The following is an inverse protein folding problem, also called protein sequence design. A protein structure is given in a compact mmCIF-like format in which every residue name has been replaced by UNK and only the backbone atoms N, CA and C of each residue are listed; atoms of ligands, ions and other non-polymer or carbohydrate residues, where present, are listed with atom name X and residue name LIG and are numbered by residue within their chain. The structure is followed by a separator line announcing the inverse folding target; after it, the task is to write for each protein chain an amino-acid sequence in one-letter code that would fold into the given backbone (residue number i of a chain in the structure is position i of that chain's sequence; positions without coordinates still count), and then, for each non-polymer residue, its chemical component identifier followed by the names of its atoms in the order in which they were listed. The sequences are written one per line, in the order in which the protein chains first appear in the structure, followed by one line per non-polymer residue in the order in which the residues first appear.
data_IF_081069275021
#
_entry.id   IF_081069275021
#
_cell.length_a   1.000
_cell.length_b   1.000
_cell.length_c   1.000
_cell.angle_alpha   90.00
_cell.angle_beta   90.00
_cell.angle_gamma   90.00
#
_symmetry.space_group_name_H-M   'P 1'
#
loop_
_entity.id
_entity.type
_entity.pdbx_description
1 polymer ?
#
# COMPACT_ATOMS: atom_id res chain seq x y z
N UNK A 1 -19.66 -11.43 9.30
CA UNK A 1 -19.06 -10.23 8.57
C UNK A 1 -17.58 -10.83 7.63
N UNK A 2 -17.70 -12.60 8.52
CA UNK A 2 -16.00 -13.51 7.99
C UNK A 2 -16.65 -14.26 6.87
N UNK A 3 -18.01 -14.40 7.37
CA UNK A 3 -18.83 -15.44 5.58
C UNK A 3 -18.10 -14.22 3.99
N UNK A 4 -18.59 -12.83 4.20
CA UNK A 4 -17.86 -12.30 2.93
C UNK A 4 -16.79 -12.15 2.90
N UNK A 5 -15.96 -11.79 4.33
CA UNK A 5 -14.51 -11.80 3.70
C UNK A 5 -14.00 -12.93 3.05
N UNK A 6 -14.78 -14.63 3.61
CA UNK A 6 -14.18 -15.23 3.16
C UNK A 6 -14.25 -15.48 1.40
N UNK A 7 -15.67 -15.29 1.44
CA UNK A 7 -16.02 -15.02 0.14
C UNK A 7 -15.33 -14.41 -0.80
N UNK A 8 -15.25 -13.09 -0.40
CA UNK A 8 -14.74 -11.60 -0.97
C UNK A 8 -13.07 -12.38 -1.43
N UNK A 9 -12.19 -13.07 -0.50
CA UNK A 9 -10.95 -13.53 -0.25
C UNK A 9 -10.88 -14.56 -1.90
N UNK A 10 -11.88 -16.06 -1.55
CA UNK A 10 -11.67 -17.03 -2.70
C UNK A 10 -12.36 -16.28 -3.48
N UNK A 11 -13.08 -15.73 -3.80
CA UNK A 11 -14.04 -14.74 -5.14
C UNK A 11 -12.30 -14.61 -6.08
N UNK A 12 -11.61 -13.49 -5.37
CA UNK A 12 -10.48 -13.19 -6.13
C UNK A 12 -9.33 -13.53 -5.99
N UNK A 13 -9.06 -14.43 -5.00
CA UNK A 13 -7.79 -15.48 -5.65
C UNK A 13 -7.78 -16.15 -7.00
N UNK A 14 -9.35 -16.79 -6.77
CA UNK A 14 -9.66 -17.53 -8.05
C UNK A 14 -9.74 -17.08 -9.61
N UNK A 15 -9.82 -15.39 -9.22
CA UNK A 15 -9.90 -14.67 -10.39
C UNK A 15 -8.50 -14.52 -10.93
N UNK A 16 -8.68 -14.71 -12.62
CA UNK A 16 -7.63 -14.82 -13.59
C UNK A 16 -6.57 -13.61 -13.14
N UNK A 17 -6.94 -12.51 -13.02
CA UNK A 17 -6.27 -10.76 -12.66
C UNK A 17 -5.07 -11.15 -11.38
N UNK A 18 -5.95 -12.09 -10.20
CA UNK A 18 -4.88 -12.19 -9.12
C UNK A 18 -3.91 -13.09 -9.19
N UNK A 19 -4.20 -13.91 -10.52
CA UNK A 19 -2.57 -14.96 -10.45
C UNK A 19 -1.70 -14.50 -11.29
N UNK A 20 -2.48 -13.29 -12.39
CA UNK A 20 -1.28 -12.49 -12.81
C UNK A 20 -0.34 -11.16 -11.94
N UNK A 21 -1.08 -10.56 -10.75
CA UNK A 21 -0.88 -10.29 -9.89
C UNK A 21 0.51 -10.91 -8.61
N UNK A 22 0.14 -12.26 -8.90
CA UNK A 22 1.07 -13.03 -8.11
C UNK A 22 2.03 -13.34 -8.97
N UNK A 23 1.62 -13.77 -10.25
CA UNK A 23 3.16 -14.23 -11.33
C UNK A 23 3.98 -13.54 -11.61
N UNK A 24 3.41 -12.39 -11.40
CA UNK A 24 4.19 -10.70 -11.79
C UNK A 24 5.08 -10.27 -10.48
N UNK A 25 5.00 -10.53 -9.57
CA UNK A 25 6.16 -10.44 -8.44
C UNK A 25 6.63 -11.92 -7.81
N UNK A 26 6.44 -12.34 -8.67
CA UNK A 26 7.08 -14.10 -8.59
C UNK A 26 8.23 -13.94 -9.43
N UNK A 27 7.75 -13.62 -10.90
CA UNK A 27 8.64 -13.85 -11.86
C UNK A 27 9.74 -12.60 -11.47
N UNK A 28 9.27 -10.85 -11.26
CA UNK A 28 10.25 -9.68 -10.85
C UNK A 28 11.14 -10.28 -10.08
N UNK A 29 10.33 -10.82 -8.76
CA UNK A 29 11.52 -11.69 -7.52
C UNK A 29 12.55 -12.63 -8.18
N UNK A 30 12.49 -12.99 -8.81
CA UNK A 30 13.36 -14.26 -9.30
C UNK A 30 14.64 -13.76 -10.37
N UNK A 31 13.90 -13.04 -11.20
CA UNK A 31 14.41 -12.43 -12.29
C UNK A 31 15.72 -11.74 -11.45
N UNK A 32 15.46 -10.50 -10.56
CA UNK A 32 15.96 -9.62 -9.93
C UNK A 32 17.13 -10.75 -9.00
N UNK A 33 16.80 -11.66 -7.92
CA UNK A 33 17.58 -12.29 -7.50
C UNK A 33 18.74 -12.95 -8.40
N UNK A 34 18.46 -13.69 -9.84
CA UNK A 34 19.20 -14.06 -10.57
C UNK A 34 20.36 -13.25 -11.78
N UNK A 35 19.67 -12.10 -11.66
CA UNK A 35 20.80 -10.75 -11.89
C UNK A 35 21.65 -10.49 -11.01
N UNK A 36 21.03 -10.18 -10.10
CA UNK A 36 21.89 -9.09 -9.08
C UNK A 36 23.04 -10.13 -8.08
N UNK A 37 22.88 -11.70 -8.09
CA UNK A 37 23.25 -12.66 -7.04
C UNK A 37 23.68 -11.94 -6.10
N UNK A 38 22.75 -10.78 -5.43
CA UNK A 38 22.79 -10.77 -4.10
C UNK A 38 21.61 -10.02 -3.33
N UNK A 39 21.23 -10.08 -2.83
CA UNK A 39 20.03 -10.22 -1.18
C UNK A 39 19.72 -8.59 -1.41
N UNK A 40 21.02 -8.19 -0.78
CA UNK A 40 20.31 -6.74 -0.55
C UNK A 40 20.53 -5.51 -1.69
N UNK A 41 21.18 -5.94 -2.85
CA UNK A 41 21.03 -5.10 -4.34
C UNK A 41 19.19 -5.67 -4.71
N UNK A 42 18.65 -6.77 -4.53
CA UNK A 42 17.66 -7.02 -4.89
C UNK A 42 16.44 -6.63 -4.14
N UNK A 43 16.55 -6.52 -2.75
CA UNK A 43 15.80 -6.18 -2.05
C UNK A 43 15.47 -4.05 -2.20
N UNK A 44 16.74 -3.42 -2.49
CA UNK A 44 16.62 -2.47 -2.66
C UNK A 44 15.84 -1.78 -3.66
N UNK A 45 15.65 -2.77 -5.04
CA UNK A 45 15.19 -2.68 -6.23
C UNK A 45 14.26 -2.88 -6.52
N UNK A 46 13.48 -4.10 -5.66
CA UNK A 46 12.46 -4.44 -5.51
C UNK A 46 11.78 -3.34 -4.73
N UNK A 47 12.06 -2.92 -3.53
CA UNK A 47 11.38 -1.65 -3.04
C UNK A 47 10.79 -0.29 -3.68
N UNK A 48 11.83 -0.45 -4.94
CA UNK A 48 11.57 0.97 -5.90
C UNK A 48 10.37 0.62 -6.89
N UNK A 49 10.17 -0.48 -7.32
CA UNK A 49 8.94 -1.16 -7.94
C UNK A 49 7.87 -1.02 -6.92
N UNK A 50 8.23 -2.07 -5.90
CA UNK A 50 6.82 -2.26 -5.22
C UNK A 50 6.15 -1.07 -4.50
N UNK A 51 6.86 -0.04 -4.13
CA UNK A 51 6.32 1.29 -3.53
C UNK A 51 5.54 2.31 -4.27
N UNK A 52 6.09 2.10 -6.08
CA UNK A 52 4.78 2.59 -6.77
C UNK A 52 3.77 1.37 -7.83
N UNK A 53 4.08 -0.09 -7.78
CA UNK A 53 3.52 -0.52 -8.44
C UNK A 53 2.56 -0.94 -7.37
N UNK A 54 2.34 -1.39 -5.98
CA UNK A 54 1.70 -1.71 -4.76
C UNK A 54 -0.02 -0.90 -4.89
N UNK A 55 0.11 0.50 -4.63
CA UNK A 55 -0.50 1.57 -4.69
C UNK A 55 -1.13 1.44 -5.68
N UNK A 56 -0.79 1.55 -6.67
CA UNK A 56 -1.24 1.34 -8.25
C UNK A 56 -2.24 0.09 -8.73
N UNK A 57 -1.60 -0.96 -8.26
CA UNK A 57 -2.81 -2.13 -8.24
C UNK A 57 -3.67 -2.32 -7.79
N UNK A 58 -3.32 -1.71 -6.42
CA UNK A 58 -4.43 -2.22 -5.00
C UNK A 58 -5.78 -1.41 -5.36
N UNK A 59 -5.18 0.01 -5.83
CA UNK A 59 -5.93 1.27 -6.27
C UNK A 59 -7.07 0.61 -7.30
N UNK A 60 -6.62 0.06 -8.35
CA UNK A 60 -7.19 -0.53 -9.73
C UNK A 60 -8.37 -1.73 -9.58
N UNK A 61 -7.97 -2.66 -8.42
CA UNK A 61 -8.50 -3.60 -7.89
C UNK A 61 -8.99 -3.29 -7.09
N UNK A 62 -9.20 -2.52 -6.28
CA UNK A 62 -10.08 -1.72 -5.11
C UNK A 62 -11.27 -1.40 -5.89
N UNK A 63 -11.14 -0.38 -6.76
CA UNK A 63 -12.56 0.23 -7.19
C UNK A 63 -12.67 -0.43 -8.34
N UNK A 64 -12.46 -1.60 -9.38
CA UNK A 64 -12.57 -2.68 -10.41
C UNK A 64 -13.34 -3.58 -9.34
N UNK A 65 -13.02 -3.76 -8.27
CA UNK A 65 -14.20 -5.08 -7.58
C UNK A 65 -15.22 -4.28 -7.21
N UNK A 66 -15.34 -3.25 -6.03
CA UNK A 66 -16.79 -2.45 -5.98
C UNK A 66 -17.67 -2.65 -6.92
N UNK A 67 -17.18 -1.82 -8.17
CA UNK A 67 -17.97 -2.04 -9.03
C UNK A 67 -18.44 -2.93 -9.78
N UNK A 68 -17.79 -3.69 -9.87
CA UNK A 68 -18.08 -5.23 -10.69
C UNK A 68 -19.06 -6.02 -9.72
N UNK A 69 -18.71 -6.02 -7.98
CA UNK A 69 -19.45 -6.56 -7.31
C UNK A 69 -20.55 -6.02 -6.83
N UNK A 70 -21.43 -4.88 -7.56
CA UNK A 70 -22.51 -3.95 -7.44
C UNK A 70 -23.48 -4.48 -7.11
N UNK A 71 -24.08 -5.41 -8.11
CA UNK A 71 -25.41 -5.99 -8.12
C UNK A 71 -25.55 -7.49 -6.48
N UNK A 72 -24.04 -7.65 -6.68
CA UNK A 72 -24.20 -8.21 -5.31
C UNK A 72 -24.12 -7.73 -4.07
N UNK A 73 -23.59 -6.72 -4.31
CA UNK A 73 -23.54 -5.61 -3.11
C UNK A 73 -25.36 -5.59 -2.64
N UNK A 74 -26.17 -5.12 -3.89
CA UNK A 74 -27.16 -5.33 -3.78
C UNK A 74 -28.39 -6.20 -3.15
N UNK A 75 -28.16 -7.54 -4.01
CA UNK A 75 -28.77 -8.36 -3.37
C UNK A 75 -28.30 -9.12 -1.90
N UNK A 76 -27.27 -8.62 -1.43
CA UNK A 76 -26.69 -8.76 0.21
C UNK A 76 -27.25 -7.94 1.02
N UNK A 77 -27.78 -6.30 0.56
CA UNK A 77 -28.38 -5.53 1.06
C UNK A 77 -30.20 -5.96 1.28
N UNK A 78 -30.62 -6.35 0.47
CA UNK A 78 -32.01 -7.08 0.44
C UNK A 78 -31.90 -8.05 1.87
N UNK A 79 -31.03 -8.62 2.13
CA UNK A 79 -30.52 -9.80 3.16
C UNK A 79 -30.87 -8.76 4.96
N UNK A 80 -31.35 -9.68 6.09
CA UNK A 80 -31.28 -9.21 7.08
C UNK A 80 -29.58 -9.42 7.55
N UNK A 81 -29.26 -8.50 7.15
CA UNK A 81 -27.18 -8.68 7.45
C UNK A 81 -27.11 -7.18 7.02
N UNK A 82 -26.44 -6.48 8.75
CA UNK A 82 -25.84 -5.05 8.82
C UNK A 82 -24.83 -4.56 8.11
N UNK A 83 -25.22 -3.34 6.96
CA UNK A 83 -24.43 -2.75 6.14
C UNK A 83 -23.07 -2.82 5.98
N UNK A 84 -22.56 -3.08 7.57
CA UNK A 84 -20.94 -2.35 8.15
C UNK A 84 -20.29 -3.93 7.62
N UNK A 85 -21.30 -5.07 7.71
CA UNK A 85 -20.47 -6.42 7.64
C UNK A 85 -20.31 -6.75 5.97
N UNK A 86 -21.29 -6.46 5.53
CA UNK A 86 -20.98 -6.38 3.83
C UNK A 86 -20.32 -5.42 3.62
N UNK A 87 -19.86 -4.25 3.60
CA UNK A 87 -18.82 -3.39 3.02
C UNK A 87 -17.17 -3.24 3.68
N UNK A 88 -17.27 -3.78 5.11
CA UNK A 88 -16.04 -4.30 5.44
C UNK A 88 -15.45 -5.55 5.12
N UNK A 89 -16.43 -6.74 4.76
CA UNK A 89 -16.19 -7.61 4.59
C UNK A 89 -15.32 -7.61 3.17
N UNK A 90 -15.84 -6.82 2.72
CA UNK A 90 -15.71 -6.84 1.34
C UNK A 90 -14.16 -6.12 1.02
N UNK A 91 -13.92 -4.90 1.55
CA UNK A 91 -12.64 -4.35 1.84
C UNK A 91 -11.20 -4.87 2.40
N UNK A 92 -12.19 -5.65 3.28
CA UNK A 92 -10.74 -6.46 3.93
C UNK A 92 -10.24 -7.88 3.05
N UNK A 93 -11.54 -8.26 2.58
CA UNK A 93 -11.42 -9.66 1.76
C UNK A 93 -10.21 -9.09 1.02
N UNK A 94 -10.60 -8.26 -0.04
CA UNK A 94 -9.80 -7.84 -1.23
C UNK A 94 -8.21 -7.47 -0.69
N UNK A 95 -8.06 -6.80 0.19
CA UNK A 95 -6.91 -6.33 1.11
C UNK A 95 -6.08 -7.17 1.21
N UNK A 96 -6.99 -8.41 2.13
CA UNK A 96 -6.00 -9.55 2.54
C UNK A 96 -5.65 -10.53 0.93
N UNK A 97 -6.39 -11.16 -0.12
CA UNK A 97 -5.70 -11.61 -0.79
C UNK A 97 -5.04 -10.89 -1.83
N UNK A 98 -4.92 -10.00 -1.83
CA UNK A 98 -3.74 -8.70 -2.79
C UNK A 98 -2.41 -9.06 -2.36
N UNK A 99 -2.59 -8.76 -0.96
CA UNK A 99 -1.42 -8.63 0.29
C UNK A 99 -1.05 -10.34 0.64
N UNK A 100 -1.53 -11.29 0.51
CA UNK A 100 -1.38 -13.05 0.81
C UNK A 100 -0.68 -12.84 -1.14
N UNK A 101 -1.26 -12.29 -2.05
CA UNK A 101 -0.64 -12.87 -3.40
C UNK A 101 1.05 -12.11 -3.24
N UNK A 102 0.92 -11.04 -2.35
CA UNK A 102 2.33 -10.30 -2.82
C UNK A 102 3.09 -10.82 -1.86
N UNK A 103 2.98 -11.34 -0.64
CA UNK A 103 3.77 -12.29 0.38
C UNK A 103 4.24 -13.29 -0.15
N UNK A 104 3.30 -14.15 -0.32
CA UNK A 104 4.15 -15.15 -1.55
C UNK A 104 4.68 -15.37 -2.67
N UNK A 105 3.99 -13.78 -3.63
CA UNK A 105 4.71 -13.52 -4.66
C UNK A 105 6.16 -13.21 -4.98
N UNK A 106 6.27 -12.72 -3.36
CA UNK A 106 7.70 -12.00 -3.11
C UNK A 106 8.36 -13.21 -2.41
N UNK A 107 7.88 -13.52 -0.91
CA UNK A 107 8.40 -14.71 -0.30
C UNK A 107 9.14 -15.79 -0.47
N UNK A 108 8.23 -16.63 -2.06
CA UNK A 108 9.09 -18.09 -2.02
C UNK A 108 10.29 -17.63 -2.70
N UNK A 109 10.61 -17.16 -3.88
CA UNK A 109 11.70 -16.68 -4.71
C UNK A 109 12.82 -16.56 -3.63
N UNK A 110 12.99 -15.26 -2.57
CA UNK A 110 14.02 -15.08 -1.70
C UNK A 110 13.87 -16.26 -0.67
N UNK A 111 13.08 -17.14 0.00
CA UNK A 111 13.06 -18.19 0.79
C UNK A 111 14.04 -18.84 -0.13
N UNK A 112 13.72 -19.53 -1.13
CA UNK A 112 14.86 -20.44 -2.09
C UNK A 112 15.88 -19.89 -2.29
N UNK A 113 16.07 -18.94 -2.47
CA UNK A 113 17.47 -18.05 -2.59
C UNK A 113 18.33 -18.19 -1.33
N UNK A 114 17.83 -18.52 -0.18
CA UNK A 114 18.63 -18.69 1.20
C UNK A 114 18.65 -17.16 2.27
N UNK A 115 17.11 -16.74 1.83
CA UNK A 115 16.78 -15.34 2.80
C UNK A 115 17.28 -15.66 4.22
N UNK A 116 16.93 -16.82 4.63
CA UNK A 116 17.10 -16.96 5.82
C UNK A 116 18.36 -17.31 6.29
N UNK A 117 19.55 -17.53 5.75
CA UNK A 117 20.95 -17.38 6.25
C UNK A 117 21.66 -15.88 5.90
N UNK A 118 20.48 -15.13 5.49
CA UNK A 118 21.04 -13.81 5.15
C UNK A 118 21.14 -13.15 6.31
N UNK A 119 21.87 -11.13 6.68
CA UNK A 119 21.42 -10.51 7.32
C UNK A 119 20.44 -10.01 6.65
N UNK A 120 19.58 -10.01 5.61
CA UNK A 120 18.59 -8.89 5.04
C UNK A 120 17.45 -9.46 5.51
N UNK A 121 17.51 -10.51 6.40
CA UNK A 121 15.65 -11.05 6.16
C UNK A 121 14.95 -9.83 7.12
N UNK A 122 15.53 -8.85 8.24
CA UNK A 122 14.98 -8.02 8.47
C UNK A 122 14.37 -7.13 7.47
N UNK A 123 15.18 -6.51 6.54
CA UNK A 123 15.57 -5.14 5.38
C UNK A 123 13.74 -6.30 4.50
N UNK A 124 13.86 -7.20 4.17
CA UNK A 124 13.06 -7.91 3.07
C UNK A 124 12.13 -7.93 3.96
N UNK A 125 11.44 -8.10 5.66
CA UNK A 125 10.36 -8.45 6.00
C UNK A 125 10.16 -7.42 6.37
N UNK A 126 10.66 -5.65 5.98
CA UNK A 126 9.96 -4.45 6.32
C UNK A 126 9.51 -4.38 5.18
N UNK A 127 9.97 -4.38 3.81
CA UNK A 127 9.51 -4.15 2.66
C UNK A 127 8.17 -5.02 2.82
N UNK A 128 7.68 -6.10 3.32
CA UNK A 128 6.41 -6.76 2.38
C UNK A 128 5.60 -6.37 3.79
N UNK A 129 5.75 -6.16 4.97
CA UNK A 129 5.08 -5.26 5.97
C UNK A 129 4.75 -3.53 5.49
N UNK A 130 5.78 -2.75 5.03
CA UNK A 130 4.90 -1.69 4.34
C UNK A 130 4.54 -2.19 2.70
N UNK A 131 4.36 -3.21 2.48
CA UNK A 131 4.00 -3.61 1.17
C UNK A 131 1.99 -4.12 1.60
N UNK A 132 1.78 -4.63 2.62
CA UNK A 132 0.90 -4.63 2.74
C UNK A 132 0.02 -4.00 3.79
N UNK A 133 1.03 -2.73 4.50
CA UNK A 133 -0.16 -1.43 4.41
C UNK A 133 -0.58 -1.29 3.80
N UNK A 134 0.54 -0.64 2.25
CA UNK A 134 0.14 -0.19 1.31
C UNK A 134 -0.87 -0.92 0.56
N UNK A 135 -1.35 -2.49 0.14
CA UNK A 135 -2.28 -2.52 -0.06
C UNK A 135 -3.76 -2.86 0.64
N UNK A 136 -3.51 -2.40 2.04
CA UNK A 136 -4.73 -1.75 2.72
C UNK A 136 -5.43 -0.57 2.52
N UNK A 137 -4.17 0.38 2.55
CA UNK A 137 -4.49 1.90 2.10
C UNK A 137 -4.84 2.09 0.92
N UNK A 138 -4.34 1.60 0.03
CA UNK A 138 -4.69 2.01 -1.38
C UNK A 138 -6.32 1.30 -1.78
N UNK A 139 -6.18 0.21 -1.52
CA UNK A 139 -7.63 -0.63 -2.17
C UNK A 139 -8.55 0.11 -0.99
N UNK A 140 -8.59 0.68 0.30
CA UNK A 140 -9.76 1.17 1.14
C UNK A 140 -9.92 2.79 0.48
N UNK A 141 -8.54 3.61 -0.22
CA UNK A 141 -8.75 4.77 -0.63
C UNK A 141 -9.86 4.60 -2.14
N UNK A 142 -9.35 3.70 -2.63
CA UNK A 142 -10.06 3.43 -3.96
C UNK A 142 -11.89 2.33 -3.81
N UNK A 143 -11.97 1.79 -2.76
CA UNK A 143 -13.33 1.41 -2.06
C UNK A 143 -13.78 2.32 -1.85
N UNK A 144 -13.43 2.96 -0.84
CA UNK A 144 -14.05 4.29 -0.22
C UNK A 144 -14.50 5.57 -1.84
N UNK A 145 -13.75 5.93 -2.57
CA UNK A 145 -14.43 6.46 -3.61
C UNK A 145 -15.39 6.11 -4.55
N UNK A 146 -15.33 4.56 -4.73
CA UNK A 146 -16.31 3.39 -5.34
C UNK A 146 -17.84 3.74 -4.88
N UNK A 147 -17.25 3.77 -3.37
CA UNK A 147 -18.82 4.31 -2.31
C UNK A 147 -19.36 5.68 -2.87
N UNK A 148 -18.58 6.62 -3.20
CA UNK A 148 -18.68 8.23 -3.62
C UNK A 148 -19.35 8.32 -4.56
N UNK A 149 -18.63 7.52 -5.92
CA UNK A 149 -19.12 7.69 -7.18
C UNK A 149 -20.06 6.39 -7.73
N UNK A 150 -21.04 6.59 -8.15
CA UNK A 150 -22.05 5.94 -8.34
C UNK A 150 -21.49 5.36 -10.49
N UNK A 151 -20.77 6.40 -10.95
CA UNK A 151 -20.62 6.28 -12.31
C UNK A 151 -19.49 5.79 -11.85
N UNK A 152 -19.16 4.58 -13.05
CA UNK A 152 -17.89 3.42 -12.61
C UNK A 152 -16.65 4.48 -13.34
N UNK A 153 -16.59 5.37 -14.18
CA UNK A 153 -15.43 6.14 -15.50
C UNK A 153 -15.19 6.78 -14.41
N UNK A 154 -16.12 7.43 -13.84
CA UNK A 154 -15.66 8.49 -13.01
C UNK A 154 -14.97 8.39 -11.32
N UNK A 155 -15.74 7.44 -11.38
CA UNK A 155 -15.04 6.70 -9.81
C UNK A 155 -13.57 6.34 -10.37
N UNK A 156 -13.09 5.28 -11.36
CA UNK A 156 -12.23 4.61 -12.08
C UNK A 156 -10.96 6.02 -12.29
N UNK A 157 -11.27 6.91 -13.00
CA UNK A 157 -10.46 8.35 -13.32
C UNK A 157 -9.69 8.44 -11.90
N UNK A 158 -10.69 8.83 -11.13
CA UNK A 158 -10.69 9.85 -9.85
C UNK A 158 -9.15 9.05 -8.87
N UNK A 159 -10.03 7.56 -8.52
CA UNK A 159 -8.71 6.52 -8.23
C UNK A 159 -7.38 6.83 -8.78
N UNK A 160 -7.41 6.38 -9.67
CA UNK A 160 -6.02 6.63 -10.43
C UNK A 160 -5.68 7.82 -10.51
N UNK A 161 -6.18 9.32 -10.70
CA UNK A 161 -5.51 10.46 -10.47
C UNK A 161 -5.44 10.50 -8.92
N UNK A 162 -5.94 10.39 -7.66
CA UNK A 162 -5.40 9.92 -6.30
C UNK A 162 -3.92 9.29 -6.70
N UNK A 163 -3.93 7.80 -6.67
CA UNK A 163 -2.97 7.10 -6.81
C UNK A 163 -1.24 7.98 -7.59
N UNK A 164 -1.61 8.70 -8.86
CA UNK A 164 -0.72 9.36 -9.29
C UNK A 164 -0.57 11.08 -8.90
N UNK A 165 -1.61 11.50 -7.73
CA UNK A 165 -1.19 12.39 -6.85
C UNK A 165 -0.05 12.02 -5.73
N UNK A 166 -0.77 11.10 -5.53
CA UNK A 166 0.19 10.11 -4.10
C UNK A 166 1.45 10.04 -4.64
N UNK A 167 2.13 9.26 -5.84
CA UNK A 167 2.73 8.76 -6.18
C UNK A 167 4.06 9.59 -6.30
N UNK A 168 3.63 11.07 -7.70
CA UNK A 168 4.18 11.78 -8.17
C UNK A 168 4.17 13.30 -8.18
N UNK A 169 2.52 13.43 -8.50
CA UNK A 169 2.60 14.98 -7.94
C UNK A 169 2.88 15.56 -6.25
N UNK A 170 2.69 15.24 -5.11
CA UNK A 170 3.02 15.17 -3.93
C UNK A 170 4.31 15.07 -3.46
N UNK A 171 5.36 14.15 -4.55
CA UNK A 171 6.87 14.52 -4.53
C UNK A 171 7.54 15.80 -5.28
N UNK A 172 6.60 16.19 -6.20
CA UNK A 172 6.96 17.65 -6.85
C UNK A 172 6.73 18.39 -6.60
N UNK A 173 5.63 18.79 -5.26
CA UNK A 173 5.18 19.71 -4.84
C UNK A 173 5.73 19.50 -3.49
N UNK A 174 6.46 18.84 -2.92
CA UNK A 174 7.65 18.87 -1.37
C UNK A 174 8.65 19.27 -2.21
N UNK A 175 9.14 18.57 -3.45
CA UNK A 175 10.52 19.27 -3.88
C UNK A 175 10.53 21.02 -3.83
N UNK A 176 9.41 21.45 -4.93
CA UNK A 176 9.28 22.64 -5.02
C UNK A 176 9.52 23.93 -3.60
N UNK A 177 8.56 23.13 -2.87
CA UNK A 177 8.58 23.88 -1.48
C UNK A 177 9.82 23.81 -0.89
N UNK A 178 10.53 22.80 -0.85
CA UNK A 178 12.13 22.49 -0.19
C UNK A 178 12.78 23.77 -1.18
N UNK A 179 12.96 23.93 -2.55
CA UNK A 179 13.57 24.72 -3.20
C UNK A 179 12.95 26.16 -2.90
N UNK A 180 12.27 26.75 -2.97
CA UNK A 180 11.32 27.60 -2.19
C UNK A 180 12.16 28.68 -1.09
N UNK A 181 11.74 27.86 0.12
CA UNK A 181 12.00 27.63 1.46
C UNK A 181 13.32 27.42 2.34
N UNK A 182 14.21 26.95 1.46
CA UNK A 182 15.24 26.66 1.80
C UNK A 182 16.40 27.70 2.53
N UNK A 183 15.74 28.88 2.95
CA UNK A 183 16.75 29.34 4.33
C UNK A 183 16.00 29.31 5.11
N UNK A 184 14.37 28.29 5.44
CA UNK A 184 14.13 28.42 6.63
C UNK A 184 14.32 26.86 6.98
N UNK A 185 14.33 26.43 8.31
CA UNK A 185 14.61 25.00 9.31
C UNK A 185 13.01 24.32 8.36
N UNK A 186 13.56 23.47 7.34
CA UNK A 186 12.29 22.72 6.99
C UNK A 186 12.21 21.28 7.20
N UNK A 187 12.72 21.35 8.78
CA UNK A 187 13.12 19.40 9.25
C UNK A 187 11.69 19.37 9.86
N UNK A 188 11.37 20.26 10.31
CA UNK A 188 9.83 19.60 10.80
C UNK A 188 8.50 19.84 9.81
N UNK A 189 8.62 20.72 8.81
CA UNK A 189 7.75 20.78 7.92
C UNK A 189 8.10 19.38 7.20
N UNK A 190 9.02 18.92 6.47
CA UNK A 190 9.49 17.67 5.74
C UNK A 190 8.75 16.44 6.72
N UNK A 191 9.04 16.25 7.81
CA UNK A 191 8.25 15.20 8.80
C UNK A 191 6.71 15.30 8.50
N UNK A 192 6.32 16.79 8.65
CA UNK A 192 4.64 16.39 8.30
C UNK A 192 4.44 16.20 7.09
N UNK A 193 5.06 16.60 6.39
CA UNK A 193 4.73 16.30 4.62
C UNK A 193 5.04 14.36 4.34
N UNK A 194 5.86 13.93 4.92
CA UNK A 194 6.41 12.48 5.04
C UNK A 194 5.29 11.94 5.38
N UNK A 195 4.99 12.03 6.80
CA UNK A 195 3.74 11.40 7.36
C UNK A 195 2.37 11.70 6.81
N UNK A 196 2.19 12.96 6.02
CA UNK A 196 0.51 13.05 5.25
C UNK A 196 0.82 12.13 3.69
N UNK A 197 1.99 11.42 3.30
CA UNK A 197 1.85 10.70 2.07
C UNK A 197 2.16 9.17 2.32
N UNK A 198 1.60 8.13 2.73
CA UNK A 198 1.92 6.93 2.91
C UNK A 198 2.90 6.42 1.96
N UNK A 199 3.21 6.02 0.93
CA UNK A 199 3.86 6.39 -0.15
C UNK A 199 5.64 6.72 0.26
N UNK A 200 5.50 7.83 0.82
CA UNK A 200 6.89 8.62 1.36
C UNK A 200 7.13 8.19 2.15
N UNK A 201 6.05 7.82 3.34
CA UNK A 201 6.89 7.06 4.73
C UNK A 201 7.20 6.08 4.52
N UNK A 202 6.25 5.19 3.89
CA UNK A 202 6.61 3.66 3.30
C UNK A 202 8.26 3.82 2.72
N UNK A 203 8.66 4.72 2.11
CA UNK A 203 10.21 4.75 1.31
C UNK A 203 11.06 5.26 2.02
N UNK A 204 10.54 5.83 2.50
CA UNK A 204 11.86 6.53 4.10
C UNK A 204 12.30 5.32 4.89
N UNK A 205 11.57 4.41 5.15
CA UNK A 205 10.77 3.54 6.32
C UNK A 205 12.02 2.58 5.88
N UNK A 206 11.71 2.18 4.45
CA UNK A 206 12.71 0.75 3.99
C UNK A 206 14.29 1.64 4.06
N UNK A 207 14.14 2.83 3.08
CA UNK A 207 15.60 3.34 3.18
C UNK A 207 16.67 3.48 3.82
N UNK A 208 16.08 4.14 5.11
CA UNK A 208 16.93 4.23 6.52
C UNK A 208 17.60 2.64 6.85
N UNK A 209 16.41 1.69 6.71
CA UNK A 209 16.67 0.56 7.56
C UNK A 209 18.15 -0.28 6.40
N UNK A 210 18.21 0.08 5.58
CA UNK A 210 18.80 -0.03 4.45
C UNK A 210 20.36 0.70 4.33
N UNK A 211 20.74 1.59 5.32
CA UNK A 211 21.47 2.01 5.17
C UNK A 211 22.22 2.86 4.22
N UNK A 212 20.83 3.07 3.40
CA UNK A 212 21.32 3.87 2.10
C UNK A 212 21.04 5.32 2.32
N UNK A 213 21.15 6.16 3.49
CA UNK A 213 20.86 7.33 3.66
C UNK A 213 22.06 8.14 3.27
N UNK A 214 22.85 7.80 2.73
CA UNK A 214 24.09 8.31 1.23
C UNK A 214 23.22 8.85 0.67
N UNK A 215 21.99 8.76 -0.24
CA UNK A 215 21.20 8.52 -1.35
C UNK A 215 20.06 10.37 -0.81
N UNK A 216 20.18 10.67 -0.19
CA UNK A 216 19.18 10.87 0.66
C UNK A 216 19.47 12.50 0.97
N UNK A 217 20.84 12.61 0.51
CA UNK A 217 21.51 14.47 0.90
C UNK A 217 21.60 14.80 2.55
N UNK A 218 21.29 16.43 2.26
CA UNK A 218 21.43 16.87 3.12
C UNK A 218 20.63 16.62 4.49
N UNK A 219 19.59 16.64 4.21
CA UNK A 219 18.23 16.28 4.67
C UNK A 219 18.07 14.62 5.48
N UNK A 220 19.02 13.58 4.98
CA UNK A 220 19.56 11.94 5.63
C UNK A 220 20.42 12.62 6.88
N UNK A 221 20.39 12.82 7.38
CA UNK A 221 21.08 12.83 8.87
C UNK A 221 20.14 13.15 9.67
N UNK A 222 19.04 14.40 9.56
CA UNK A 222 17.64 14.51 10.24
C UNK A 222 16.87 13.43 10.62
N UNK A 223 16.35 12.76 9.21
CA UNK A 223 15.52 11.79 8.95
C UNK A 223 16.37 10.41 9.50
N UNK A 224 17.49 10.11 9.52
CA UNK A 224 18.32 9.09 10.10
C UNK A 224 18.50 9.22 11.51
N UNK A 225 18.57 10.08 12.40
CA UNK A 225 18.37 10.58 13.88
C UNK A 225 16.78 10.47 14.64
N UNK A 226 15.49 10.63 13.43
CA UNK A 226 14.43 10.27 13.89
C UNK A 226 14.02 8.84 13.26
N UNK A 227 13.63 8.97 12.28
CA UNK A 227 13.53 7.21 11.77
C UNK A 227 14.65 5.66 11.98
N UNK A 228 16.02 6.25 11.83
CA UNK A 228 16.84 5.25 11.79
C UNK A 228 16.97 4.48 13.64
N UNK A 229 15.87 5.55 14.71
CA UNK A 229 15.59 4.97 16.20
C UNK A 229 14.41 4.01 16.11
N UNK A 230 14.99 3.08 17.28
CA UNK A 230 13.11 2.41 17.26
C UNK A 230 12.08 2.93 17.40
N UNK A 231 12.13 3.78 17.66
CA UNK A 231 11.23 4.84 18.43
C UNK A 231 10.46 5.19 16.53
N UNK A 232 11.20 5.98 15.87
CA UNK A 232 11.05 6.63 14.67
C UNK A 232 10.20 5.14 13.87
N UNK A 233 10.74 3.81 13.99
CA UNK A 233 10.07 2.65 12.93
C UNK A 233 8.67 2.74 13.83
N UNK A 234 8.84 2.39 15.13
CA UNK A 234 7.17 2.34 15.44
C UNK A 234 6.47 3.33 15.19
N UNK A 235 6.59 4.70 15.16
CA UNK A 235 6.08 6.05 14.75
C UNK A 235 5.80 5.89 13.70
N UNK A 236 6.43 5.50 12.51
CA UNK A 236 5.82 4.89 11.04
C UNK A 236 5.18 3.67 10.62
N UNK A 237 5.20 3.16 11.69
CA UNK A 237 4.31 1.67 11.56
C UNK A 237 2.93 2.33 11.84
N UNK A 238 2.91 3.17 13.16
CA UNK A 238 2.39 3.73 13.66
C UNK A 238 1.01 4.49 12.78
N UNK A 239 1.70 5.51 12.34
CA UNK A 239 1.25 6.14 11.30
C UNK A 239 0.67 5.81 9.77
N UNK A 240 1.04 4.27 9.65
CA UNK A 240 0.45 3.87 8.55
C UNK A 240 -0.91 2.74 9.42
N UNK A 241 -0.82 2.63 10.51
CA UNK A 241 -1.54 1.95 11.25
C UNK A 241 -3.14 3.03 11.38
N UNK A 242 -2.89 4.37 11.48
CA UNK A 242 -3.30 5.42 11.34
C UNK A 242 -4.16 5.16 10.33
N UNK A 243 -3.46 6.01 8.79
CA UNK A 243 -4.10 5.33 7.57
C UNK A 243 -5.25 4.12 7.30
N UNK A 244 -4.88 3.55 8.00
CA UNK A 244 -5.64 2.09 7.88
C UNK A 244 -6.74 2.66 8.54
N UNK A 245 -6.77 2.68 9.70
CA UNK A 245 -7.96 3.29 10.67
C UNK A 245 -8.87 4.10 10.31
N UNK A 246 -8.40 5.41 9.74
CA UNK A 246 -8.93 6.62 8.94
C UNK A 246 -9.66 6.24 7.87
N UNK A 247 -9.48 5.44 7.03
CA UNK A 247 -9.88 4.88 6.38
C UNK A 247 -11.04 4.20 6.60
N UNK A 248 -11.01 3.17 7.28
CA UNK A 248 -12.36 2.54 7.88
C UNK A 248 -13.20 2.76 8.51
N UNK A 249 -12.41 4.37 9.67
CA UNK A 249 -13.27 5.32 9.98
C UNK A 249 -14.56 5.52 8.97
N UNK A 250 -13.70 5.81 7.47
CA UNK A 250 -14.23 6.92 6.58
C UNK A 250 -15.77 5.95 5.90
N UNK A 251 -15.12 4.25 5.70
CA UNK A 251 -15.67 3.91 5.16
C UNK A 251 -17.20 3.68 5.88
N UNK A 252 -16.84 3.65 6.83
CA UNK A 252 -17.84 3.19 8.44
C UNK A 252 -19.16 4.55 7.67
N UNK A 253 -18.63 5.35 8.21
CA UNK A 253 -18.93 6.89 8.41
C UNK A 253 -20.12 7.28 6.81
N UNK A 254 -19.41 6.87 5.40
CA UNK A 254 -19.89 6.75 4.62
C UNK A 254 -21.28 5.92 4.26
N UNK A 255 -20.87 4.86 4.66
CA UNK A 255 -21.93 3.66 4.75
C UNK A 255 -23.00 4.16 5.26
N UNK A 256 -23.31 4.84 6.99
CA UNK A 256 -24.06 5.35 7.54
C UNK A 256 -25.43 5.64 7.09
N UNK A 257 -24.39 7.10 6.17
CA UNK A 257 -25.24 8.34 5.12
C UNK A 257 -25.62 7.69 4.11
N UNK A 258 -25.76 6.52 3.32
CA UNK A 258 -25.68 6.26 1.47
C UNK A 258 -27.23 5.62 1.83
N UNK A 259 -28.30 6.08 1.66
CA UNK A 259 -29.44 5.48 1.23
C UNK A 259 -28.90 4.91 -0.23
N UNK A 260 -29.24 3.31 0.02
CA UNK A 260 -28.70 2.53 -1.15
C UNK A 260 -30.55 1.90 -2.09
#
# INVERSE_FOLDING_TARGET
MLKIIRYTFFDLIRSSWTYFYFGFYLILSSILLFLNHDISKSVITLMNVIIVLIPLISTIFGVMYYYNAREFIELLLAQPIPRKHIFLGQYLGISLSLSLSLVIGLGVPFLLYGLFLSSEIFNFLMLIVTGVFLSFIFVGISYLIGLYHENKIKGFSLAIFIWLFMAVIFDGIFLICFMVFRQYPLDSFSLVMILANPIDLSRILILLKLDISALMGYTSAFFKSFFGSNTGIAASLGSLSLWVIAIIFLILRKIKRKDF
#
